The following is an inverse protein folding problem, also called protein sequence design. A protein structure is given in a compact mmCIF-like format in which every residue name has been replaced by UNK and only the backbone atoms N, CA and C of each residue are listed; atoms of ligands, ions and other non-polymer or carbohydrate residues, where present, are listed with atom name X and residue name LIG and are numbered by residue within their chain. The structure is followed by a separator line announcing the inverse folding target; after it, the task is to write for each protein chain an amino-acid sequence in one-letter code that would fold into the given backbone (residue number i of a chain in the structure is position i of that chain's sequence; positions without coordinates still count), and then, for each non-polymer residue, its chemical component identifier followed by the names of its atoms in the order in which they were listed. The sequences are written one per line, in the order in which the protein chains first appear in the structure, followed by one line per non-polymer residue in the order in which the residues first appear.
data_IF_777576833978
#
_entry.id   IF_777576833978
#
_cell.length_a   1.000
_cell.length_b   1.000
_cell.length_c   1.000
_cell.angle_alpha   90.00
_cell.angle_beta   90.00
_cell.angle_gamma   90.00
#
_symmetry.space_group_name_H-M   'P 1'
#
loop_
_entity.id
_entity.type
_entity.pdbx_description
1 polymer ?
#
# COMPACT_ATOMS: atom_id res chain seq x y z
N UNK A 1 5.77 38.46 -27.09
CA UNK A 1 7.33 38.37 -26.35
C UNK A 1 6.98 37.08 -25.31
N UNK A 2 7.33 36.09 -24.78
CA UNK A 2 7.33 35.20 -23.81
C UNK A 2 9.01 35.57 -23.17
N UNK A 3 8.36 36.03 -21.60
CA UNK A 3 9.66 36.10 -20.69
C UNK A 3 10.24 34.95 -20.66
N UNK A 4 11.91 34.88 -21.03
CA UNK A 4 12.21 33.90 -20.63
C UNK A 4 12.17 33.52 -18.77
N UNK A 5 12.08 31.86 -18.68
CA UNK A 5 12.43 32.31 -16.81
C UNK A 5 13.79 32.72 -16.48
N UNK A 6 14.04 33.38 -15.21
CA UNK A 6 15.57 33.55 -15.00
C UNK A 6 16.15 31.52 -14.81
N UNK A 7 17.27 31.50 -15.47
CA UNK A 7 18.33 30.53 -15.09
C UNK A 7 18.65 30.29 -13.40
N UNK A 8 18.23 29.79 -13.03
CA UNK A 8 18.57 29.74 -11.59
C UNK A 8 20.24 29.04 -11.95
N UNK A 9 21.02 30.56 -11.43
CA UNK A 9 22.82 30.15 -11.17
C UNK A 9 22.90 29.35 -9.67
N UNK A 10 22.92 28.31 -10.26
CA UNK A 10 23.72 27.71 -8.52
C UNK A 10 25.16 28.02 -8.82
N UNK A 11 25.77 28.71 -7.56
CA UNK A 11 26.71 29.02 -7.64
C UNK A 11 28.29 27.96 -7.47
N UNK A 12 27.54 27.00 -7.20
CA UNK A 12 29.08 25.65 -7.25
C UNK A 12 28.44 24.17 -8.58
N UNK A 13 28.80 24.05 -9.36
CA UNK A 13 29.18 22.74 -9.85
C UNK A 13 28.80 22.11 -8.85
N UNK A 14 28.34 21.18 -7.83
CA UNK A 14 28.84 20.07 -6.93
C UNK A 14 28.44 18.66 -7.98
N UNK A 15 29.99 18.36 -8.08
CA UNK A 15 29.92 16.52 -8.12
C UNK A 15 29.16 16.08 -7.34
N UNK A 16 28.08 15.38 -7.61
CA UNK A 16 27.51 14.36 -6.81
C UNK A 16 28.14 13.48 -6.77
N UNK A 17 29.48 12.84 -5.67
CA UNK A 17 30.22 11.21 -5.72
C UNK A 17 29.92 10.87 -4.68
N UNK A 18 29.44 9.69 -4.73
CA UNK A 18 29.46 8.85 -3.39
C UNK A 18 30.46 8.57 -2.76
N UNK A 19 30.37 9.27 -1.68
CA UNK A 19 31.77 8.70 -1.06
C UNK A 19 31.36 8.02 -0.28
N UNK A 20 32.78 6.96 -0.25
CA UNK A 20 32.90 5.43 0.91
C UNK A 20 32.40 5.92 1.71
N UNK A 21 32.75 6.97 2.50
CA UNK A 21 32.17 6.83 4.05
C UNK A 21 30.62 7.11 4.07
N UNK A 22 29.81 7.71 3.11
CA UNK A 22 28.49 7.41 3.26
C UNK A 22 28.06 6.07 2.80
N UNK A 23 28.22 5.05 1.77
CA UNK A 23 28.11 4.11 1.22
C UNK A 23 28.14 3.54 2.72
N UNK A 24 29.56 3.03 3.14
CA UNK A 24 29.69 3.10 4.53
C UNK A 24 28.49 2.96 5.78
N UNK A 25 28.27 3.95 6.02
CA UNK A 25 27.14 4.50 7.37
C UNK A 25 25.80 4.20 6.47
N UNK A 26 25.53 3.90 5.75
CA UNK A 26 24.08 3.41 4.72
C UNK A 26 24.28 1.89 4.94
N UNK A 27 25.31 1.16 4.24
CA UNK A 27 25.29 -0.23 4.22
C UNK A 27 24.65 -0.95 5.14
N UNK A 28 25.86 0.00 6.71
CA UNK A 28 25.49 -0.55 8.40
C UNK A 28 24.31 -0.22 8.89
N UNK A 29 23.59 0.61 8.38
CA UNK A 29 21.92 0.67 8.66
C UNK A 29 20.70 0.00 8.00
N UNK A 30 21.48 -0.50 6.64
CA UNK A 30 20.25 -0.71 5.47
C UNK A 30 19.68 -2.28 6.51
N UNK A 31 20.22 -3.20 6.90
CA UNK A 31 20.05 -4.35 7.21
C UNK A 31 18.62 -4.18 8.57
N UNK A 32 18.86 -3.43 8.97
CA UNK A 32 17.58 -2.95 10.41
C UNK A 32 16.74 -2.27 9.73
N UNK A 33 16.91 -1.80 9.22
CA UNK A 33 16.19 -0.41 8.28
C UNK A 33 15.17 -1.92 7.09
N UNK A 34 15.65 -2.84 6.44
CA UNK A 34 14.98 -3.58 6.33
C UNK A 34 13.94 -4.22 7.13
N UNK A 35 14.73 -5.06 7.75
CA UNK A 35 13.57 -5.89 8.89
C UNK A 35 12.68 -4.88 9.72
N UNK A 36 12.81 -3.29 9.57
CA UNK A 36 11.83 -2.53 10.42
C UNK A 36 10.86 -2.66 9.08
N UNK A 37 10.81 -2.75 8.05
CA UNK A 37 10.25 -2.31 6.39
C UNK A 37 9.32 -3.87 6.72
N UNK A 38 10.10 -4.83 7.02
CA UNK A 38 9.17 -5.68 6.80
C UNK A 38 7.77 -6.25 8.20
N UNK A 39 8.51 -5.80 9.07
CA UNK A 39 7.86 -6.15 10.45
C UNK A 39 6.63 -5.07 10.04
N UNK A 40 6.57 -3.45 9.95
CA UNK A 40 5.56 -2.53 9.17
C UNK A 40 4.89 -2.84 8.26
N UNK A 41 5.61 -3.38 7.11
CA UNK A 41 4.45 -4.05 6.14
C UNK A 41 3.34 -4.96 6.67
N UNK A 42 4.02 -6.13 7.24
CA UNK A 42 3.25 -6.89 7.91
C UNK A 42 2.03 -6.76 8.65
N UNK A 43 2.37 -5.52 9.45
CA UNK A 43 1.32 -5.06 10.53
C UNK A 43 0.28 -4.21 9.53
N UNK A 44 0.41 -3.39 8.57
CA UNK A 44 0.00 -3.20 8.09
C UNK A 44 -1.31 -3.57 7.07
N UNK A 45 -0.28 -4.69 6.67
CA UNK A 45 -1.42 -5.59 5.73
C UNK A 45 -2.23 -6.57 6.42
N UNK A 46 -1.97 -6.89 7.53
CA UNK A 46 -2.96 -8.00 8.48
C UNK A 46 -4.15 -6.19 9.12
N UNK A 47 -3.18 -5.32 9.41
CA UNK A 47 -4.59 -4.51 9.47
C UNK A 47 -5.96 -4.19 8.39
N UNK A 48 -5.36 -4.12 6.66
CA UNK A 48 -5.78 -3.92 5.84
C UNK A 48 -6.97 -5.21 5.42
N UNK A 49 -5.88 -6.30 5.80
CA UNK A 49 -7.09 -7.69 5.63
C UNK A 49 -7.62 -8.27 6.24
N UNK A 50 -7.40 -8.05 7.74
CA UNK A 50 -8.06 -8.22 8.70
C UNK A 50 -9.44 -7.48 8.93
N UNK A 51 -9.30 -5.67 8.92
CA UNK A 51 -9.98 -5.00 9.79
C UNK A 51 -11.01 -4.46 8.45
N UNK A 52 -10.45 -4.19 6.99
CA UNK A 52 -10.74 -3.34 5.82
C UNK A 52 -10.03 -1.71 6.21
N UNK A 53 -9.33 -1.62 7.06
CA UNK A 53 -9.02 -0.35 7.58
C UNK A 53 -7.56 -0.01 6.05
N UNK A 54 -7.43 1.44 5.94
CA UNK A 54 -6.80 1.76 4.83
C UNK A 54 -5.17 1.72 4.99
N UNK A 55 -4.28 1.69 4.53
CA UNK A 55 -3.06 2.25 4.93
C UNK A 55 -2.73 3.25 5.62
N UNK A 56 -2.14 3.34 6.59
CA UNK A 56 -2.05 4.33 7.58
C UNK A 56 -0.55 4.85 7.97
N UNK A 57 0.39 5.74 7.20
CA UNK A 57 1.90 6.29 7.97
C UNK A 57 1.84 7.04 9.60
N UNK A 58 0.33 7.19 10.01
CA UNK A 58 0.49 7.78 11.52
C UNK A 58 -0.06 6.75 12.60
N UNK A 59 -0.55 5.47 11.26
CA UNK A 59 -0.99 4.27 12.70
C UNK A 59 -0.04 3.87 14.08
N UNK A 60 -0.31 3.66 15.21
CA UNK A 60 0.79 3.50 16.07
C UNK A 60 1.44 2.23 15.76
N UNK A 61 3.04 2.31 15.49
CA UNK A 61 3.57 1.12 15.30
C UNK A 61 3.43 -0.08 16.76
N UNK A 62 2.86 -0.66 16.76
CA UNK A 62 3.17 -1.71 18.08
C UNK A 62 4.81 -1.96 18.60
N UNK A 63 5.26 -1.90 19.75
CA UNK A 63 6.67 -2.09 19.78
C UNK A 63 7.60 -2.86 19.01
N UNK A 64 8.22 -2.45 18.47
CA UNK A 64 9.25 -3.42 17.79
C UNK A 64 10.76 -3.39 18.08
N UNK A 65 11.52 -4.51 18.71
CA UNK A 65 12.64 -4.04 19.07
C UNK A 65 13.88 -3.07 17.75
N UNK A 66 13.88 -2.09 17.57
CA UNK A 66 15.42 -1.70 16.72
C UNK A 66 16.06 -0.61 17.32
N UNK A 67 17.38 -0.56 17.12
CA UNK A 67 18.44 0.51 16.93
C UNK A 67 18.05 2.10 16.66
N UNK A 68 16.82 1.45 15.63
CA UNK A 68 16.90 2.67 14.62
C UNK A 68 16.29 4.14 15.63
N UNK A 69 16.45 4.84 15.05
CA UNK A 69 15.90 6.67 16.18
C UNK A 69 14.56 6.77 14.84
N UNK A 70 13.68 7.64 15.84
CA UNK A 70 12.54 7.74 15.79
C UNK A 70 12.62 8.36 14.43
N UNK A 71 13.26 9.29 13.42
CA UNK A 71 13.63 9.72 12.42
C UNK A 71 13.33 8.70 11.35
N UNK A 72 14.34 7.27 11.36
CA UNK A 72 14.52 6.61 10.91
C UNK A 72 12.88 5.77 10.50
N UNK A 73 12.71 5.08 12.15
CA UNK A 73 11.28 4.68 12.23
C UNK A 73 10.11 5.21 10.94
N UNK A 74 10.18 6.72 11.49
CA UNK A 74 9.07 7.52 10.29
C UNK A 74 9.31 7.24 8.78
N UNK A 75 10.66 7.36 8.83
CA UNK A 75 10.66 7.32 7.00
C UNK A 75 10.45 5.47 6.66
N UNK A 76 10.81 4.25 7.84
CA UNK A 76 10.10 3.02 7.42
C UNK A 76 8.62 3.55 7.07
N UNK A 77 7.82 4.00 8.19
CA UNK A 77 5.91 4.26 7.80
C UNK A 77 6.18 4.42 6.60
N UNK A 78 6.49 6.10 6.38
CA UNK A 78 6.32 6.23 5.36
C UNK A 78 6.45 5.38 3.60
N UNK A 79 8.04 4.70 3.65
CA UNK A 79 8.39 4.35 2.47
C UNK A 79 7.48 3.10 1.96
N UNK A 80 6.71 2.17 3.69
CA UNK A 80 6.08 1.03 3.29
C UNK A 80 4.23 1.42 3.15
N UNK A 81 4.23 2.22 3.60
CA UNK A 81 2.77 3.00 3.35
C UNK A 81 2.73 3.38 1.94
N UNK A 82 3.42 4.25 1.42
CA UNK A 82 3.25 4.45 0.21
C UNK A 82 3.58 3.15 -1.03
N UNK A 83 4.97 2.46 -0.66
CA UNK A 83 4.12 1.03 -1.63
C UNK A 83 3.65 0.47 -2.12
N UNK A 84 2.87 0.02 -0.52
CA UNK A 84 1.84 -0.39 -0.25
C UNK A 84 0.51 -0.14 -1.12
N UNK A 85 0.20 1.29 -0.67
CA UNK A 85 -0.69 2.21 -1.43
C UNK A 85 -0.58 1.96 -2.89
N UNK A 86 0.68 2.29 -3.74
CA UNK A 86 1.14 1.65 -4.95
C UNK A 86 1.09 0.69 -5.59
N UNK A 87 1.26 -0.64 -4.86
CA UNK A 87 0.78 -1.95 -5.01
C UNK A 87 -0.70 -2.62 -4.92
N UNK A 88 -1.25 -1.58 -4.51
CA UNK A 88 -2.89 -1.88 -4.34
C UNK A 88 -3.44 -1.73 -5.59
N UNK A 89 -3.20 -0.45 -5.55
CA UNK A 89 -3.84 0.61 -7.49
C UNK A 89 -3.69 -0.10 -8.53
N UNK A 90 -1.83 -0.74 -8.41
CA UNK A 90 -1.27 -1.38 -9.58
C UNK A 90 -2.12 -2.68 -9.40
N UNK A 91 -2.77 -3.38 -8.27
CA UNK A 91 -3.49 -4.77 -8.24
C UNK A 91 -4.91 -4.30 -8.71
N UNK A 92 -5.30 -3.69 -8.54
CA UNK A 92 -6.97 -3.13 -9.03
C UNK A 92 -6.87 -2.75 -10.69
N UNK A 93 -5.85 -1.99 -10.99
CA UNK A 93 -5.43 -2.14 -12.81
C UNK A 93 -5.49 -3.50 -13.00
N UNK A 94 -4.64 -4.38 -12.51
CA UNK A 94 -4.13 -6.17 -12.50
C UNK A 94 -5.94 -6.59 -13.26
N UNK A 95 -6.56 -6.40 -11.76
CA UNK A 95 -8.41 -7.29 -11.95
C UNK A 95 -8.82 -6.53 -12.91
N UNK A 96 -8.48 -5.16 -13.27
CA UNK A 96 -9.56 -4.19 -14.14
C UNK A 96 -9.65 -4.88 -15.61
N UNK A 97 -8.01 -5.18 -15.97
CA UNK A 97 -7.70 -5.90 -17.20
C UNK A 97 -8.35 -6.85 -17.18
N UNK A 98 -8.40 -7.65 -16.13
CA UNK A 98 -8.94 -9.37 -15.94
C UNK A 98 -10.28 -9.35 -16.12
N UNK A 99 -10.88 -8.23 -15.46
CA UNK A 99 -12.82 -8.37 -16.01
C UNK A 99 -13.04 -8.03 -17.12
N UNK A 100 -12.42 -7.18 -17.68
CA UNK A 100 -12.48 -6.49 -19.07
C UNK A 100 -12.71 -7.48 -20.49
N UNK A 101 -11.21 -8.40 -19.89
CA UNK A 101 -11.21 -9.17 -21.44
C UNK A 101 -11.46 -10.66 -21.04
N UNK A 102 -12.29 -11.06 -20.16
CA UNK A 102 -13.02 -12.46 -19.55
C UNK A 102 -14.29 -12.18 -20.15
N UNK A 103 -14.88 -13.36 -20.47
CA UNK A 103 -16.24 -13.58 -21.47
C UNK A 103 -17.39 -13.68 -20.58
N UNK A 104 -17.27 -12.92 -19.40
CA UNK A 104 -18.42 -13.12 -18.48
C UNK A 104 -19.58 -11.97 -18.95
N UNK A 105 -20.47 -11.87 -18.44
CA UNK A 105 -21.92 -11.00 -18.97
C UNK A 105 -21.23 -9.45 -18.74
N UNK A 106 -22.19 -8.37 -19.10
CA UNK A 106 -21.71 -6.76 -19.07
C UNK A 106 -22.05 -5.87 -17.34
N UNK A 107 -23.17 -6.93 -16.90
CA UNK A 107 -24.05 -6.85 -15.74
C UNK A 107 -22.89 -7.14 -14.61
N UNK A 108 -23.13 -8.63 -14.46
CA UNK A 108 -21.46 -9.29 -14.03
C UNK A 108 -20.12 -8.48 -13.64
N UNK A 109 -19.86 -8.17 -15.01
CA UNK A 109 -18.61 -7.63 -15.00
C UNK A 109 -18.50 -6.10 -14.38
N UNK A 110 -19.85 -5.40 -14.61
CA UNK A 110 -19.95 -3.80 -13.81
C UNK A 110 -20.04 -4.07 -12.59
N UNK A 111 -20.54 -5.53 -11.92
CA UNK A 111 -20.62 -5.40 -10.39
C UNK A 111 -19.14 -5.85 -9.82
N UNK A 112 -18.34 -6.45 -10.57
CA UNK A 112 -17.09 -6.85 -9.95
C UNK A 112 -16.03 -5.67 -10.68
N UNK A 113 -16.28 -4.47 -11.63
CA UNK A 113 -15.75 -3.40 -11.62
C UNK A 113 -15.85 -2.55 -10.08
N UNK A 114 -17.33 -2.49 -9.69
CA UNK A 114 -17.19 -1.75 -8.57
C UNK A 114 -17.08 -2.36 -7.46
N UNK A 115 -16.64 -3.78 -7.15
CA UNK A 115 -16.30 -4.39 -5.76
C UNK A 115 -15.33 -3.72 -5.88
N UNK A 116 -13.89 -4.21 -6.99
CA UNK A 116 -13.26 -3.56 -7.24
C UNK A 116 -12.45 -2.53 -6.83
N UNK A 117 -13.42 -1.40 -7.27
CA UNK A 117 -12.98 0.11 -6.99
C UNK A 117 -13.29 0.13 -5.90
N UNK A 118 -14.22 -0.77 -5.09
CA UNK A 118 -14.54 -0.30 -3.31
C UNK A 118 -13.48 -1.00 -2.59
N UNK A 119 -12.13 -1.95 -2.95
CA UNK A 119 -11.99 -2.90 -2.39
C UNK A 119 -12.41 -3.74 -1.37
N UNK A 120 -13.77 -3.81 -1.79
CA UNK A 120 -14.80 -4.70 -0.86
C UNK A 120 -14.46 -6.04 -1.05
N UNK A 121 -13.63 -6.88 -1.86
CA UNK A 121 -12.62 -8.34 -1.42
C UNK A 121 -12.31 -8.38 -0.15
N UNK A 122 -11.57 -7.10 0.33
CA UNK A 122 -10.89 -7.21 1.88
C UNK A 122 -11.74 -6.76 2.63
N UNK A 123 -13.25 -6.46 2.52
CA UNK A 123 -13.93 -6.34 3.59
C UNK A 123 -14.26 -7.59 4.32
N UNK A 124 -14.83 -7.34 6.06
CA UNK A 124 -15.43 -9.27 6.71
C UNK A 124 -16.40 -9.39 5.98
N UNK A 125 -16.88 -10.57 5.60
CA UNK A 125 -18.08 -11.05 5.46
C UNK A 125 -18.97 -10.03 6.55
N UNK A 126 -19.94 -8.99 6.44
CA UNK A 126 -20.91 -8.20 6.88
C UNK A 126 -21.70 -9.49 6.86
N UNK A 127 -22.46 -9.81 7.98
CA UNK A 127 -23.73 -11.09 7.96
C UNK A 127 -24.61 -10.71 7.09
N UNK A 128 -25.06 -11.31 5.98
CA UNK A 128 -26.29 -10.65 4.86
C UNK A 128 -27.70 -10.18 5.92
N UNK A 129 -27.87 -8.85 6.12
CA UNK A 129 -28.93 -8.39 6.38
C UNK A 129 -29.96 -8.82 5.61
N UNK A 130 -30.05 -9.53 4.69
CA UNK A 130 -30.84 -10.18 3.80
C UNK A 130 -31.81 -10.97 4.47
N UNK A 131 -33.22 -10.63 4.95
CA UNK A 131 -34.03 -11.31 5.43
C UNK A 131 -34.75 -12.03 4.44
N UNK A 132 -33.79 -13.48 3.57
CA UNK A 132 -34.54 -14.25 2.84
C UNK A 132 -34.61 -15.48 3.87
N UNK A 133 -35.08 -15.73 4.45
CA UNK A 133 -35.52 -16.75 5.33
C UNK A 133 -35.25 -18.21 4.40
N UNK A 134 -34.04 -18.90 5.07
CA UNK A 134 -33.99 -20.56 4.41
C UNK A 134 -35.03 -21.14 4.03
N UNK A 135 -36.28 -21.32 3.54
CA UNK A 135 -37.02 -22.22 3.25
C UNK A 135 -36.65 -23.57 3.79
N UNK A 136 -36.37 -24.07 4.85
CA UNK A 136 -35.88 -25.52 4.86
C UNK A 136 -36.94 -26.18 4.29
N UNK A 137 -36.78 -27.11 3.22
CA UNK A 137 -37.51 -28.09 2.87
C UNK A 137 -37.80 -29.10 3.96
N UNK A 138 -39.17 -29.45 3.46
CA UNK A 138 -39.83 -30.68 4.59
C UNK A 138 -39.15 -31.78 4.17
N UNK A 139 -38.37 -32.06 4.89
CA UNK A 139 -38.22 -33.70 4.34
C UNK A 139 -39.20 -34.85 4.74
N UNK A 140 -39.05 -35.55 3.74
CA UNK A 140 -40.16 -36.66 3.73
C UNK A 140 -39.37 -37.85 3.60
#
# INVERSE_FOLDING_TARGET
MAKSKPSVARSYLLEHRANTTKINKITAVLPEFQMACKTVQAQQMRVFVQDGEKFWNRRGLQPFQTQLSKRYKRSVQNQVVTGLSSWLELSKTAIKNIIARSSLPSEVKADLWWLNQANAHYAKEQPCQCGVSLVTAPDS
#
